data_IF_632495936843
#
_entry.id   IF_632495936843
#
_cell.length_a   1.000
_cell.length_b   1.000
_cell.length_c   1.000
_cell.angle_alpha   90.00
_cell.angle_beta   90.00
_cell.angle_gamma   90.00
#
_symmetry.space_group_name_H-M   'P 1'
#
loop_
_entity.id
_entity.type
_entity.pdbx_description
1 polymer ?
#
# COMPACT_ATOMS: atom_id res chain seq x y z
N UNK A 1 37.21 -47.71 10.31
CA UNK A 1 36.42 -47.17 8.54
C UNK A 1 34.68 -47.47 8.68
N UNK A 2 33.96 -48.22 9.35
CA UNK A 2 32.73 -48.24 9.86
C UNK A 2 32.41 -47.57 10.80
N UNK A 3 33.32 -46.96 11.60
CA UNK A 3 32.75 -46.05 12.61
C UNK A 3 32.62 -44.53 11.85
N UNK A 4 33.27 -44.24 11.10
CA UNK A 4 33.67 -42.61 10.31
C UNK A 4 32.34 -42.71 9.54
N UNK A 5 32.66 -43.88 8.80
CA UNK A 5 30.80 -43.69 7.69
C UNK A 5 29.98 -43.82 8.64
N UNK A 6 29.52 -44.52 9.62
CA UNK A 6 28.34 -43.91 10.47
C UNK A 6 28.07 -42.79 11.32
N UNK A 7 29.33 -42.24 11.29
CA UNK A 7 29.35 -40.76 12.08
C UNK A 7 29.03 -39.64 10.72
N UNK A 8 29.22 -39.73 9.74
CA UNK A 8 29.30 -39.03 8.18
C UNK A 8 27.48 -39.64 7.86
N UNK A 9 27.22 -40.86 8.33
CA UNK A 9 25.75 -40.56 7.74
C UNK A 9 25.04 -40.37 8.54
N UNK A 10 24.90 -39.69 10.25
CA UNK A 10 24.53 -39.55 11.19
C UNK A 10 24.48 -37.62 11.23
N UNK A 11 25.63 -37.12 10.72
CA UNK A 11 26.09 -35.67 10.64
C UNK A 11 25.30 -35.52 9.24
N UNK A 12 24.57 -36.43 8.21
CA UNK A 12 24.24 -35.62 7.08
C UNK A 12 22.20 -35.82 7.16
N UNK A 13 21.99 -36.27 8.50
CA UNK A 13 20.59 -36.46 8.97
C UNK A 13 20.35 -34.93 9.79
N UNK A 14 21.29 -34.43 10.25
CA UNK A 14 21.20 -32.64 10.48
C UNK A 14 21.12 -31.46 9.65
N UNK A 15 21.68 -32.11 8.73
CA UNK A 15 21.14 -30.65 7.28
C UNK A 15 19.90 -30.32 7.42
N UNK A 16 19.69 -29.10 8.20
CA UNK A 16 18.05 -28.65 8.30
C UNK A 16 17.74 -28.56 6.89
N UNK A 17 16.36 -29.28 6.46
CA UNK A 17 16.26 -29.29 5.39
C UNK A 17 15.28 -27.78 5.26
N UNK A 18 16.05 -26.79 4.95
CA UNK A 18 14.98 -25.14 4.63
C UNK A 18 14.34 -25.10 3.54
N UNK A 19 13.52 -26.11 3.30
CA UNK A 19 12.85 -25.69 2.29
C UNK A 19 12.28 -24.84 2.33
N UNK A 20 12.22 -23.57 1.95
CA UNK A 20 11.89 -22.15 1.90
C UNK A 20 10.67 -22.18 0.90
N UNK A 21 9.27 -22.94 1.15
CA UNK A 21 8.07 -22.89 0.61
C UNK A 21 7.65 -21.57 0.41
N UNK A 22 7.97 -20.85 -1.05
CA UNK A 22 7.86 -19.60 -1.43
C UNK A 22 6.47 -19.82 -1.64
N UNK A 23 5.37 -20.31 -1.12
CA UNK A 23 4.25 -20.16 -1.39
C UNK A 23 3.31 -19.17 -0.74
N UNK A 24 2.85 -17.77 -1.57
CA UNK A 24 2.61 -16.65 -0.92
C UNK A 24 1.09 -17.57 -0.51
N UNK A 25 0.22 -17.00 0.83
CA UNK A 25 -1.01 -16.92 1.49
C UNK A 25 -1.84 -16.65 0.56
N UNK A 26 -3.34 -16.47 -0.11
CA UNK A 26 -4.35 -16.29 -0.41
C UNK A 26 -4.77 -14.97 -0.34
N UNK A 27 -4.32 -14.33 1.25
CA UNK A 27 -3.93 -12.77 1.41
C UNK A 27 -3.04 -12.53 1.13
N UNK A 28 -1.76 -12.79 1.05
CA UNK A 28 -0.44 -12.46 0.35
C UNK A 28 -1.06 -11.93 -1.08
N UNK A 29 -1.52 -13.18 -1.72
CA UNK A 29 -1.73 -12.76 -3.24
C UNK A 29 -2.81 -11.64 -3.74
N UNK A 30 -3.97 -11.73 -2.73
CA UNK A 30 -4.68 -10.80 -2.70
C UNK A 30 -4.46 -8.90 -2.48
N UNK A 31 -3.49 -8.95 -1.55
CA UNK A 31 -2.94 -7.75 -0.67
C UNK A 31 -1.85 -7.43 -1.45
N UNK A 32 -1.60 -8.17 -2.72
CA UNK A 32 0.08 -7.99 -3.22
C UNK A 32 0.35 -6.49 -3.89
N UNK A 33 -0.46 -5.75 -4.04
CA UNK A 33 -0.78 -4.28 -4.59
C UNK A 33 -0.86 -3.09 -3.29
N UNK A 34 -1.58 -3.45 -2.69
CA UNK A 34 -2.61 -2.99 -1.67
C UNK A 34 -1.20 -2.65 -0.51
N UNK A 35 -1.41 -1.22 0.03
CA UNK A 35 -0.61 -0.51 1.31
C UNK A 35 -2.02 -0.25 2.35
N UNK A 36 -2.08 -1.30 3.27
CA UNK A 36 -2.72 -1.36 4.28
C UNK A 36 -2.99 0.27 5.41
N UNK A 37 -3.85 0.74 5.53
CA UNK A 37 -3.99 1.46 6.44
C UNK A 37 -3.25 0.75 7.60
N UNK A 38 -2.09 1.96 8.35
CA UNK A 38 -1.45 2.23 9.77
C UNK A 38 -1.89 2.75 11.03
N UNK A 39 -2.32 3.82 10.31
CA UNK A 39 -2.91 4.99 11.54
C UNK A 39 -4.23 5.16 11.31
N UNK A 40 -5.27 5.49 12.06
CA UNK A 40 -6.58 5.62 12.49
C UNK A 40 -7.56 6.50 10.99
N UNK A 41 -6.58 7.64 10.79
CA UNK A 41 -6.98 8.45 9.83
C UNK A 41 -6.64 8.32 8.66
N UNK A 42 -4.95 7.94 8.00
CA UNK A 42 -4.58 7.87 7.06
C UNK A 42 -5.07 7.50 6.00
N UNK A 43 -6.32 6.58 5.56
CA UNK A 43 -6.64 6.35 4.57
C UNK A 43 -6.48 6.72 3.11
N UNK A 44 -6.08 8.17 3.32
CA UNK A 44 -5.60 9.11 1.97
C UNK A 44 -4.58 8.57 1.99
N UNK A 45 -3.21 8.37 2.87
CA UNK A 45 -2.14 8.32 2.24
C UNK A 45 -1.99 6.84 1.66
N UNK A 46 -2.48 6.02 2.66
CA UNK A 46 -2.39 4.30 2.20
C UNK A 46 -3.19 3.78 0.62
N UNK A 47 -4.42 5.20 0.57
CA UNK A 47 -5.01 4.92 -0.82
C UNK A 47 -4.01 5.42 -2.08
N UNK A 48 -3.53 6.66 -1.70
CA UNK A 48 -1.95 7.26 -2.66
C UNK A 48 -1.26 6.39 -3.01
N UNK A 49 -0.75 5.88 -1.96
CA UNK A 49 0.37 4.75 -1.62
C UNK A 49 -0.05 3.37 -2.71
N UNK A 50 -0.96 3.30 -2.75
CA UNK A 50 -1.40 1.91 -3.34
C UNK A 50 -1.98 2.15 -4.59
N UNK A 51 -2.26 3.64 -4.97
CA UNK A 51 -2.98 4.04 -7.03
C UNK A 51 -1.14 4.13 -7.19
N UNK A 52 0.14 5.00 -6.32
CA UNK A 52 1.31 5.05 -7.16
C UNK A 52 1.83 3.65 -7.54
N UNK A 53 1.57 2.07 -6.39
CA UNK A 53 1.88 1.16 -6.61
C UNK A 53 1.26 0.63 -8.04
N UNK A 54 0.27 0.58 -8.29
CA UNK A 54 -0.78 0.11 -8.95
C UNK A 54 0.03 0.44 -10.38
N UNK A 55 0.11 2.14 -10.49
CA UNK A 55 0.21 2.82 -12.13
C UNK A 55 1.99 2.79 -12.26
N UNK A 56 2.85 2.93 -11.29
CA UNK A 56 4.08 3.47 -11.60
C UNK A 56 4.73 1.73 -10.88
N UNK A 57 4.73 0.96 -10.73
CA UNK A 57 4.89 -0.52 -9.85
C UNK A 57 6.17 0.06 -8.94
N UNK A 58 6.16 1.12 -8.85
CA UNK A 58 6.86 1.62 -7.53
C UNK A 58 6.67 1.45 -6.13
N UNK A 59 7.58 0.54 -5.25
CA UNK A 59 7.28 0.55 -3.74
C UNK A 59 7.21 1.34 -2.89
N UNK A 60 5.71 2.22 -3.11
CA UNK A 60 5.68 3.28 -2.08
C UNK A 60 4.91 2.66 -0.66
N UNK A 61 5.38 3.03 0.42
CA UNK A 61 4.42 3.10 1.84
C UNK A 61 3.69 4.11 1.95
N UNK A 62 2.86 3.64 3.42
CA UNK A 62 1.68 5.21 3.42
C UNK A 62 2.91 5.97 4.56
N UNK A 63 4.04 6.03 5.46
CA UNK A 63 4.67 6.23 5.78
C UNK A 63 5.53 7.38 4.65
N UNK A 64 5.95 7.13 3.64
CA UNK A 64 6.24 7.81 2.72
C UNK A 64 5.67 9.05 2.27
N UNK A 65 4.06 8.59 1.54
CA UNK A 65 3.35 9.82 1.37
C UNK A 65 2.97 10.67 2.70
N UNK A 66 3.11 9.96 3.43
CA UNK A 66 2.66 10.65 5.24
C UNK A 66 3.55 11.57 5.12
N UNK A 67 4.80 11.93 4.95
CA UNK A 67 6.10 12.46 5.03
C UNK A 67 5.90 13.88 4.12
N UNK A 68 4.98 13.95 3.15
CA UNK A 68 4.91 14.67 2.00
C UNK A 68 3.58 15.69 2.20
N UNK A 69 2.58 15.30 3.73
CA UNK A 69 1.90 15.68 3.86
C UNK A 69 2.34 17.36 4.73
N UNK A 70 1.42 17.96 5.07
CA UNK A 70 1.84 19.39 6.29
C UNK A 70 1.76 18.58 7.39
N UNK A 71 3.23 19.05 7.80
CA UNK A 71 3.47 18.34 9.61
C UNK A 71 2.32 19.46 10.56
N UNK A 72 2.24 18.34 11.76
CA UNK A 72 1.64 19.36 12.56
C UNK A 72 2.26 20.23 13.34
N UNK A 73 1.73 21.43 13.73
CA UNK A 73 2.12 22.51 15.00
C UNK A 73 3.26 22.23 15.69
N UNK A 74 3.64 20.85 15.85
CA UNK A 74 5.11 20.60 16.52
C UNK A 74 5.94 19.77 15.45
N UNK A 75 5.83 19.68 14.41
CA UNK A 75 6.52 19.55 13.33
C UNK A 75 6.16 17.71 13.20
N UNK A 76 5.78 17.10 13.65
CA UNK A 76 5.38 15.35 13.96
C UNK A 76 4.62 14.91 12.44
N UNK A 77 4.54 13.91 12.03
CA UNK A 77 3.83 13.49 10.49
C UNK A 77 2.19 13.52 10.82
N UNK A 78 1.36 14.19 10.42
CA UNK A 78 0.02 14.43 10.15
C UNK A 78 -0.69 13.27 9.68
N UNK A 79 -1.17 12.43 10.29
CA UNK A 79 -1.99 11.39 10.34
C UNK A 79 -3.48 11.46 10.64
N UNK A 80 -3.89 12.87 10.48
CA UNK A 80 -5.47 13.35 10.02
C UNK A 80 -5.85 12.79 9.12
N UNK A 81 -7.05 12.89 8.62
CA UNK A 81 -7.78 12.92 7.85
C UNK A 81 -7.80 13.92 6.54
N UNK A 82 -6.94 13.82 5.49
CA UNK A 82 -6.51 14.25 4.16
C UNK A 82 -7.55 15.13 3.40
N UNK A 83 -7.54 16.16 2.85
CA UNK A 83 -8.72 16.14 1.58
C UNK A 83 -7.72 16.04 -0.25
N UNK A 84 -8.66 16.17 -0.91
CA UNK A 84 -8.08 15.80 -2.21
C UNK A 84 -6.62 16.45 -2.27
N UNK A 85 -7.18 18.15 -2.25
CA UNK A 85 -6.00 18.96 -2.15
C UNK A 85 -4.27 18.74 -1.80
N UNK A 86 -4.82 18.29 -0.72
CA UNK A 86 -3.59 17.83 -0.25
C UNK A 86 -2.94 16.33 -0.62
N UNK A 87 -3.95 15.30 -0.86
CA UNK A 87 -2.86 14.45 -1.86
C UNK A 87 -2.76 14.98 -2.74
N UNK A 88 -2.88 15.80 -3.61
CA UNK A 88 -2.62 15.99 -5.05
C UNK A 88 -1.46 16.78 -4.82
N UNK A 89 -1.52 17.64 -4.04
CA UNK A 89 -0.01 18.10 -3.58
C UNK A 89 0.93 17.31 -3.62
N UNK A 90 0.99 16.25 -2.55
CA UNK A 90 1.56 14.90 -2.10
C UNK A 90 2.30 14.61 -2.96
N UNK A 91 1.18 13.39 -3.99
CA UNK A 91 1.35 13.28 -5.25
C UNK A 91 2.11 14.37 -6.54
N UNK A 92 2.26 15.64 -6.05
CA UNK A 92 3.00 16.32 -7.10
C UNK A 92 4.19 16.67 -6.37
N UNK A 93 4.58 16.93 -5.16
CA UNK A 93 5.56 16.71 -4.29
C UNK A 93 6.69 15.15 -4.75
N UNK A 94 5.66 14.59 -4.77
CA UNK A 94 6.57 13.18 -5.04
C UNK A 94 6.73 12.97 -6.74
N UNK A 95 6.55 13.93 -7.67
CA UNK A 95 6.77 14.07 -9.05
C UNK A 95 5.89 13.37 -9.74
N UNK A 96 4.73 13.09 -9.38
CA UNK A 96 3.23 12.91 -10.11
C UNK A 96 2.51 13.76 -10.47
N UNK A 97 1.90 13.96 -12.12
CA UNK A 97 1.10 14.76 -12.59
C UNK A 97 -0.03 14.09 -12.00
N UNK A 98 -0.98 14.66 -11.42
CA UNK A 98 -2.02 14.84 -10.35
C UNK A 98 -3.41 15.95 -10.51
N UNK A 99 -4.31 15.15 -11.25
CA UNK A 99 -5.52 16.27 -10.88
C UNK A 99 -6.88 15.88 -10.28
N UNK A 100 -7.69 16.65 -9.68
CA UNK A 100 -8.90 16.34 -8.93
C UNK A 100 -10.20 16.35 -10.17
N UNK A 101 -10.74 15.67 -9.85
CA UNK A 101 -12.21 16.02 -10.49
C UNK A 101 -13.44 15.98 -9.94
N UNK A 102 -14.86 15.97 -9.87
CA UNK A 102 -15.59 16.24 -9.59
C UNK A 102 -16.69 15.43 -10.71
N UNK A 103 -17.03 13.88 -11.10
CA UNK A 103 -17.73 13.45 -12.06
C UNK A 103 -19.17 12.50 -11.09
N UNK A 104 -19.77 12.66 -12.27
CA UNK A 104 -21.07 11.48 -11.64
C UNK A 104 -20.91 10.15 -11.96
N UNK A 105 -21.64 9.70 -11.67
CA UNK A 105 -21.47 8.10 -11.70
C UNK A 105 -21.44 7.45 -12.77
N UNK A 106 -21.68 7.98 -13.84
CA UNK A 106 -21.83 7.16 -15.23
C UNK A 106 -20.52 7.82 -15.63
N UNK A 107 -20.35 8.89 -15.70
CA UNK A 107 -18.52 9.19 -15.92
C UNK A 107 -18.00 8.13 -14.79
N UNK A 108 -17.29 7.67 -14.29
CA UNK A 108 -16.87 7.43 -13.35
C UNK A 108 -17.13 5.53 -14.08
N UNK A 109 -18.05 5.10 -14.11
CA UNK A 109 -18.10 4.03 -14.41
C UNK A 109 -17.31 3.37 -15.86
N UNK A 110 -17.69 4.75 -16.62
CA UNK A 110 -16.82 4.87 -18.38
C UNK A 110 -15.05 4.81 -17.97
N UNK A 111 -14.74 4.96 -16.73
CA UNK A 111 -12.40 5.18 -16.59
C UNK A 111 -12.39 4.08 -16.18
N UNK A 112 -11.16 3.91 -17.43
CA UNK A 112 -10.86 2.18 -17.16
C UNK A 112 -9.23 2.48 -17.03
N UNK A 113 -9.08 3.21 -16.05
CA UNK A 113 -7.72 3.23 -15.29
C UNK A 113 -8.16 3.28 -13.59
N UNK A 114 -6.52 2.90 -13.22
CA UNK A 114 -6.86 2.89 -11.02
C UNK A 114 -7.38 4.51 -10.96
N UNK A 115 -8.19 4.72 -9.98
CA UNK A 115 -8.82 5.93 -9.73
C UNK A 115 -8.99 6.36 -8.00
N UNK A 116 -8.02 7.05 -7.25
CA UNK A 116 -8.83 7.42 -5.38
C UNK A 116 -10.07 8.22 -5.80
N UNK A 117 -11.27 7.45 -5.11
CA UNK A 117 -12.08 8.19 -5.07
C UNK A 117 -12.07 8.43 -3.39
N UNK A 118 -13.44 9.33 -2.66
CA UNK A 118 -13.80 9.52 -1.55
C UNK A 118 -15.15 9.22 -1.29
N UNK A 119 -15.29 8.57 -0.94
CA UNK A 119 -16.77 7.13 -0.69
C UNK A 119 -17.41 8.32 0.64
N UNK A 120 -18.40 9.02 0.88
CA UNK A 120 -18.92 9.45 1.73
C UNK A 120 -20.31 8.95 2.14
N UNK A 121 -20.73 7.48 2.70
CA UNK A 121 -21.54 7.09 2.66
C UNK A 121 -22.51 7.52 4.46
N UNK A 122 -21.29 7.84 5.00
CA UNK A 122 -21.41 8.36 6.89
C UNK A 122 -20.82 9.73 6.56
N UNK A 123 -21.07 11.37 6.64
CA UNK A 123 -20.23 12.12 6.39
C UNK A 123 -19.14 12.85 7.79
N UNK A 124 -19.90 11.67 8.72
CA UNK A 124 -19.04 11.45 9.67
C UNK A 124 -17.60 10.74 9.36
N UNK A 125 -17.11 9.72 8.83
CA UNK A 125 -16.45 8.83 8.32
C UNK A 125 -16.32 8.97 6.88
N UNK A 126 -15.49 9.80 6.02
CA UNK A 126 -15.51 10.08 4.79
C UNK A 126 -14.25 8.81 4.72
N UNK A 127 -14.18 7.27 3.85
CA UNK A 127 -13.01 7.28 3.44
C UNK A 127 -12.54 7.76 1.96
N UNK A 128 -11.13 7.55 1.59
CA UNK A 128 -10.13 7.25 0.71
C UNK A 128 -10.22 5.57 0.03
N UNK A 129 -10.34 5.58 -0.88
CA UNK A 129 -10.19 4.33 -1.63
C UNK A 129 -10.01 4.05 -3.14
N UNK A 130 -9.22 3.14 -3.58
CA UNK A 130 -8.71 2.86 -4.85
C UNK A 130 -9.69 2.29 -5.63
N UNK A 131 -10.31 2.95 -6.68
CA UNK A 131 -11.35 1.85 -7.50
C UNK A 131 -10.42 1.22 -8.85
N UNK A 132 -10.60 0.12 -9.40
CA UNK A 132 -9.47 -0.59 -10.90
C UNK A 132 -10.94 -0.64 -11.30
N UNK A 133 -11.32 -0.42 -12.57
CA UNK A 133 -12.09 -1.34 -13.59
C UNK A 133 -11.63 -2.02 -14.16
#
# INVERSE_FOLDING_TARGET
MEKVLRFFLFSLCFLPLFADFAVKSFQELRNQNLVRQSYEESCGAASLATLIRLIDFKRVDELEVLEYFTKDSKGNINTDMVSFLELQKAAQKMGYKSASYQMDREALEKVQIPLLVKIEDDPRFPHFVVIIN
#
